data_IF_098602224345
#
_entry.id   IF_098602224345
#
_cell.length_a   1.000
_cell.length_b   1.000
_cell.length_c   1.000
_cell.angle_alpha   90.00
_cell.angle_beta   90.00
_cell.angle_gamma   90.00
#
_symmetry.space_group_name_H-M   'P 1'
#
loop_
_entity.id
_entity.type
_entity.pdbx_description
1 polymer ?
#
# COMPACT_ATOMS: atom_id res chain seq x y z
N UNK A 1 67.96 -22.13 -9.16
CA UNK A 1 67.76 -21.39 -8.94
C UNK A 1 66.55 -21.53 -8.71
N UNK A 2 66.04 -21.15 -7.30
CA UNK A 2 64.69 -21.43 -7.01
C UNK A 2 63.58 -20.58 -6.75
N UNK A 3 62.51 -21.23 -6.73
CA UNK A 3 60.95 -20.49 -7.51
C UNK A 3 60.46 -20.23 -5.90
N UNK A 4 60.13 -19.39 -4.94
CA UNK A 4 59.22 -19.46 -4.08
C UNK A 4 57.90 -18.74 -4.29
N UNK A 5 57.33 -19.74 -4.64
CA UNK A 5 55.87 -19.71 -4.62
C UNK A 5 54.99 -19.15 -3.39
N UNK A 6 54.45 -18.02 -3.30
CA UNK A 6 53.96 -17.33 -2.37
C UNK A 6 52.83 -18.35 -2.22
N UNK A 7 52.00 -18.50 -1.28
CA UNK A 7 50.38 -19.07 -1.28
C UNK A 7 50.31 -18.04 -0.72
N UNK A 8 49.17 -17.25 -1.54
CA UNK A 8 48.06 -16.00 -0.83
C UNK A 8 47.03 -16.84 -0.10
N UNK A 9 46.32 -16.32 1.06
CA UNK A 9 45.28 -16.61 1.89
C UNK A 9 44.68 -16.50 1.08
N UNK A 10 43.13 -17.29 1.21
CA UNK A 10 41.95 -17.13 0.73
C UNK A 10 41.13 -15.81 1.30
N UNK A 11 41.03 -14.73 0.92
CA UNK A 11 39.88 -13.44 1.45
C UNK A 11 38.41 -14.30 1.77
N UNK A 12 38.50 -14.46 2.99
CA UNK A 12 36.98 -15.25 3.86
C UNK A 12 36.43 -13.73 3.46
N UNK A 13 35.21 -14.00 2.25
CA UNK A 13 34.31 -13.17 2.12
C UNK A 13 33.24 -13.10 3.19
N UNK A 14 32.73 -12.24 4.37
CA UNK A 14 32.10 -12.62 5.27
C UNK A 14 30.80 -11.82 4.34
N UNK A 15 29.99 -12.65 3.98
CA UNK A 15 28.63 -12.70 3.47
C UNK A 15 27.73 -11.88 4.23
N UNK A 16 26.98 -10.51 4.23
CA UNK A 16 25.61 -9.83 4.72
C UNK A 16 24.85 -11.05 5.10
N UNK A 17 24.43 -11.67 6.48
CA UNK A 17 23.32 -12.78 6.79
C UNK A 17 21.96 -11.57 6.78
N UNK A 18 21.90 -11.79 5.45
CA UNK A 18 20.04 -11.46 4.94
C UNK A 18 19.21 -12.35 5.77
N UNK A 19 18.63 -11.59 7.02
CA UNK A 19 17.54 -12.14 7.89
C UNK A 19 16.51 -12.17 6.95
N UNK A 20 15.67 -13.43 6.60
CA UNK A 20 15.10 -13.31 5.48
C UNK A 20 13.55 -13.52 6.81
N UNK A 21 12.88 -12.21 6.33
CA UNK A 21 11.51 -12.38 7.24
C UNK A 21 11.16 -13.55 7.27
N UNK A 22 10.11 -13.97 8.35
CA UNK A 22 9.41 -15.15 8.43
C UNK A 22 7.97 -15.18 7.38
N UNK A 23 7.95 -15.74 6.77
CA UNK A 23 6.99 -15.69 6.06
C UNK A 23 5.28 -15.44 6.25
N UNK A 24 4.69 -14.11 5.61
CA UNK A 24 3.48 -13.58 6.15
C UNK A 24 2.18 -14.60 6.49
N UNK A 25 2.19 -14.05 7.49
CA UNK A 25 0.91 -15.11 8.41
C UNK A 25 -0.25 -14.77 7.14
N UNK A 26 -1.14 -15.64 6.80
CA UNK A 26 -2.37 -16.00 6.57
C UNK A 26 -3.11 -15.62 7.81
N UNK A 27 -4.16 -14.70 7.90
CA UNK A 27 -4.84 -14.06 9.15
C UNK A 27 -5.99 -15.19 8.93
N UNK A 28 -6.50 -15.54 10.07
CA UNK A 28 -7.59 -15.59 10.31
C UNK A 28 -8.71 -14.69 10.13
N UNK A 29 -9.95 -15.19 9.52
CA UNK A 29 -10.85 -14.37 9.37
C UNK A 29 -11.64 -13.76 10.37
N UNK A 30 -11.59 -12.56 10.54
CA UNK A 30 -12.28 -11.82 12.27
C UNK A 30 -12.84 -10.22 11.75
N UNK A 31 -13.75 -9.84 12.46
CA UNK A 31 -14.14 -8.02 12.59
C UNK A 31 -15.54 -8.53 11.79
N UNK A 32 -16.01 -9.69 11.90
CA UNK A 32 -17.15 -10.53 10.45
C UNK A 32 -16.97 -10.24 9.02
N UNK A 33 -15.64 -10.23 8.59
CA UNK A 33 -14.84 -10.05 7.39
C UNK A 33 -14.30 -11.62 7.18
N UNK A 34 -15.23 -12.40 6.35
CA UNK A 34 -14.56 -13.25 6.06
C UNK A 34 -14.04 -13.84 4.44
N UNK A 35 -14.99 -13.02 4.10
CA UNK A 35 -14.66 -13.10 2.50
C UNK A 35 -13.83 -12.11 1.76
N UNK A 36 -13.20 -12.04 0.30
CA UNK A 36 -12.23 -11.14 -0.13
C UNK A 36 -13.24 -9.55 0.02
N UNK A 37 -14.35 -9.99 -0.90
CA UNK A 37 -14.79 -9.18 -1.01
C UNK A 37 -15.24 -8.29 -0.16
N UNK A 38 -15.57 -8.49 1.10
CA UNK A 38 -16.53 -7.85 3.11
C UNK A 38 -14.73 -7.29 2.75
N UNK A 39 -13.32 -7.90 2.94
CA UNK A 39 -12.44 -6.76 2.90
C UNK A 39 -12.06 -6.13 1.98
N UNK A 40 -12.19 -5.90 0.76
CA UNK A 40 -12.18 -5.11 -0.20
C UNK A 40 -13.28 -3.51 -0.01
N UNK A 41 -14.32 -4.13 0.11
CA UNK A 41 -15.55 -3.39 0.27
C UNK A 41 -15.03 -1.89 1.65
N UNK A 42 -14.49 -3.13 3.21
CA UNK A 42 -14.07 -2.18 4.35
C UNK A 42 -13.44 -1.35 4.22
N UNK A 43 -12.42 -1.67 3.36
CA UNK A 43 -11.17 -0.31 2.79
C UNK A 43 -11.77 0.85 2.48
N UNK A 44 -13.04 1.21 1.76
CA UNK A 44 -13.66 1.85 1.48
C UNK A 44 -13.11 2.71 0.29
N UNK A 45 -12.53 2.16 -1.06
CA UNK A 45 -11.83 2.51 -2.04
C UNK A 45 -12.40 1.51 -3.36
N UNK A 46 -12.90 2.71 -4.52
CA UNK A 46 -13.45 2.14 -5.72
C UNK A 46 -13.15 0.82 -6.17
N UNK A 47 -11.47 1.80 -6.44
CA UNK A 47 -10.33 0.73 -7.37
C UNK A 47 -9.93 -0.46 -6.88
N UNK A 48 -9.85 -0.86 -5.38
CA UNK A 48 -9.70 -1.68 -5.26
C UNK A 48 -10.85 -3.39 -5.13
N UNK A 49 -12.01 -2.51 -5.59
CA UNK A 49 -12.74 -3.18 -5.79
C UNK A 49 -12.86 -4.26 -6.62
N UNK A 50 -12.11 -3.68 -8.22
CA UNK A 50 -11.96 -4.52 -8.86
C UNK A 50 -11.07 -5.84 -8.86
N UNK A 51 -10.48 -5.97 -7.98
CA UNK A 51 -9.36 -6.98 -7.85
C UNK A 51 -10.62 -7.81 -7.18
N UNK A 52 -12.12 -8.29 -7.11
CA UNK A 52 -13.01 -9.15 -6.37
C UNK A 52 -13.12 -10.31 -7.88
N UNK A 53 -12.69 -9.62 -9.09
CA UNK A 53 -12.66 -10.44 -9.81
C UNK A 53 -11.54 -11.50 -10.38
N UNK A 54 -10.56 -11.10 -9.55
CA UNK A 54 -9.12 -11.81 -9.67
C UNK A 54 -8.93 -12.78 -7.98
N UNK A 55 -9.25 -12.55 -7.30
CA UNK A 55 -9.35 -13.27 -6.38
C UNK A 55 -10.36 -13.54 -5.63
N UNK A 56 -10.66 -15.15 -5.73
CA UNK A 56 -12.38 -15.02 -5.08
C UNK A 56 -11.66 -15.88 -3.51
N UNK A 57 -10.57 -16.53 -3.40
CA UNK A 57 -10.24 -17.28 -2.35
C UNK A 57 -8.95 -16.32 -1.21
N UNK A 58 -9.88 -15.81 -0.09
CA UNK A 58 -9.35 -15.86 0.95
C UNK A 58 -7.43 -15.81 0.93
N UNK A 59 -6.72 -16.66 0.76
CA UNK A 59 -5.55 -17.44 1.16
C UNK A 59 -4.75 -16.98 0.21
N UNK A 60 -5.18 -17.00 -1.29
CA UNK A 60 -4.82 -16.05 -2.55
C UNK A 60 -4.21 -14.27 -2.19
N UNK A 61 -5.29 -14.13 -1.91
CA UNK A 61 -5.02 -12.81 -1.59
C UNK A 61 -4.03 -12.43 -0.46
N UNK A 62 -4.11 -13.26 0.26
CA UNK A 62 -2.87 -12.69 1.49
C UNK A 62 -1.59 -13.44 1.29
N UNK A 63 -1.80 -14.40 0.12
CA UNK A 63 -0.41 -15.03 -0.30
C UNK A 63 0.50 -14.41 -1.45
N UNK A 64 -0.40 -13.23 -1.70
CA UNK A 64 0.12 -12.31 -2.95
C UNK A 64 1.43 -11.96 -2.52
N UNK A 65 2.46 -11.95 -3.25
CA UNK A 65 3.78 -11.44 -3.38
C UNK A 65 3.80 -9.70 -4.07
N UNK A 66 3.68 -8.58 -3.43
CA UNK A 66 3.01 -7.30 -4.20
C UNK A 66 3.27 -7.16 -4.93
N UNK A 67 4.90 -6.98 -4.59
CA UNK A 67 5.76 -6.04 -5.75
C UNK A 67 5.71 -6.56 -7.48
N UNK A 68 5.31 -7.84 -7.54
CA UNK A 68 5.56 -8.97 -8.17
C UNK A 68 4.31 -8.68 -9.31
N UNK A 69 3.06 -9.65 -8.94
CA UNK A 69 1.96 -9.75 -9.46
C UNK A 69 1.51 -8.74 -9.78
N UNK A 70 0.54 -7.52 -8.81
CA UNK A 70 -0.06 -6.84 -8.70
C UNK A 70 0.84 -5.25 -10.13
N UNK A 71 2.01 -5.34 -10.42
CA UNK A 71 2.49 -4.70 -11.41
C UNK A 71 2.38 -4.96 -12.36
N UNK A 72 2.60 -6.25 -12.42
CA UNK A 72 2.85 -6.66 -14.10
C UNK A 72 1.33 -7.18 -14.71
N UNK A 73 0.30 -7.33 -13.97
CA UNK A 73 -1.04 -7.32 -14.63
C UNK A 73 -1.65 -5.85 -14.75
N UNK A 74 -1.00 -5.27 -14.66
CA UNK A 74 -1.98 -3.82 -14.47
C UNK A 74 -3.66 -3.54 -13.92
N UNK A 75 -3.80 -4.28 -12.72
CA UNK A 75 -4.98 -4.20 -12.34
C UNK A 75 -4.49 -2.95 -11.30
N UNK A 76 -3.72 -2.81 -10.67
CA UNK A 76 -3.16 -1.83 -9.63
C UNK A 76 -2.10 -0.67 -10.06
N UNK A 77 -2.23 -0.02 -11.36
CA UNK A 77 -1.31 0.36 -11.99
C UNK A 77 -0.63 1.82 -11.20
N UNK A 78 -1.68 2.53 -10.34
CA UNK A 78 -0.70 3.46 -9.21
C UNK A 78 -0.74 2.72 -8.35
N UNK A 79 0.46 3.00 -8.22
CA UNK A 79 1.71 2.78 -6.90
C UNK A 79 1.20 2.96 -5.62
N UNK A 80 0.74 4.08 -5.21
CA UNK A 80 -0.45 4.44 -3.98
C UNK A 80 -1.35 3.57 -3.51
N UNK A 81 -1.89 2.81 -4.41
CA UNK A 81 -3.16 2.14 -4.34
C UNK A 81 -2.67 0.30 -3.93
N UNK A 82 -1.43 -0.09 -4.83
CA UNK A 82 -0.54 -0.77 -4.18
C UNK A 82 -0.63 -0.73 -2.49
N UNK A 83 0.28 -0.02 -2.52
CA UNK A 83 1.00 0.34 -1.39
C UNK A 83 0.33 0.64 -0.07
N UNK A 84 -1.20 0.84 -0.30
CA UNK A 84 -2.56 1.14 0.65
C UNK A 84 -3.25 -0.32 0.86
N UNK A 85 -3.27 -1.03 -0.23
CA UNK A 85 -3.87 -2.46 0.20
C UNK A 85 -2.91 -2.95 1.03
N UNK A 86 -1.62 -3.30 0.90
CA UNK A 86 -0.59 -3.83 1.85
C UNK A 86 -0.64 -3.63 2.58
N UNK A 87 -0.57 -2.29 3.17
CA UNK A 87 -0.90 -1.82 4.51
C UNK A 87 -1.94 -1.92 5.00
N UNK A 88 -2.79 -2.43 4.32
CA UNK A 88 -4.14 -2.57 5.19
C UNK A 88 -4.26 -3.93 5.14
N UNK A 89 -4.08 -4.81 4.47
CA UNK A 89 -3.43 -6.45 4.39
C UNK A 89 -2.48 -6.64 6.23
N UNK A 90 -1.22 -5.71 6.13
CA UNK A 90 -0.47 -5.88 6.98
C UNK A 90 -1.28 -5.52 8.56
N UNK A 91 -2.56 -4.85 8.66
CA UNK A 91 -2.87 -4.11 9.54
C UNK A 91 -3.92 -4.90 9.67
N UNK A 92 -4.66 -5.84 9.27
CA UNK A 92 -5.30 -6.94 9.05
C UNK A 92 -4.67 -7.55 10.11
N UNK A 93 -3.56 -8.67 9.28
CA UNK A 93 -2.33 -9.63 9.73
C UNK A 93 -2.51 -9.07 11.40
N UNK A 94 -2.30 -7.78 11.87
CA UNK A 94 -2.00 -7.26 13.43
C UNK A 94 -3.23 -7.48 14.22
N UNK A 95 -4.53 -8.02 13.92
CA UNK A 95 -5.77 -7.68 14.71
C UNK A 95 -6.73 -6.74 14.32
N UNK A 96 -6.10 -5.89 13.82
CA UNK A 96 -6.89 -4.28 13.68
C UNK A 96 -8.21 -4.48 12.94
N UNK A 97 -9.63 -3.71 12.87
CA UNK A 97 -10.53 -3.56 12.24
C UNK A 97 -10.26 -2.57 11.82
N UNK A 98 -10.80 -3.03 10.02
CA UNK A 98 -10.30 -2.07 9.10
C UNK A 98 -11.32 -0.57 9.00
N UNK A 99 -12.38 -0.75 9.88
CA UNK A 99 -12.90 0.89 10.70
C UNK A 99 -11.90 1.64 11.03
N UNK A 100 -11.21 1.50 11.70
CA UNK A 100 -9.97 1.91 12.29
C UNK A 100 -9.29 2.76 11.54
N UNK A 101 -8.42 1.87 10.38
CA UNK A 101 -7.52 2.41 9.89
C UNK A 101 -7.93 2.60 7.62
N UNK A 102 -8.94 2.40 7.73
CA UNK A 102 -9.00 2.29 6.64
C UNK A 102 -9.84 3.90 6.29
N UNK A 103 -9.24 4.59 4.85
CA UNK A 103 -8.95 5.97 4.65
C UNK A 103 -9.40 5.95 3.54
N UNK A 104 -10.88 6.84 3.16
CA UNK A 104 -11.58 6.62 2.05
C UNK A 104 -11.07 7.36 0.99
N UNK A 105 -11.87 7.69 0.22
CA UNK A 105 -11.32 8.86 -0.66
C UNK A 105 -11.40 10.29 -0.21
N UNK A 106 -10.47 11.07 -0.71
CA UNK A 106 -10.94 12.73 -0.38
C UNK A 106 -11.86 13.27 -0.98
N UNK A 107 -12.80 14.15 -0.41
CA UNK A 107 -13.47 14.73 -1.00
C UNK A 107 -12.56 15.69 -1.87
N UNK A 108 -13.34 16.33 -3.17
CA UNK A 108 -12.75 16.88 -3.77
C UNK A 108 -12.77 18.35 -3.06
N UNK A 109 -12.05 18.89 -3.61
CA UNK A 109 -12.37 20.09 -2.54
C UNK A 109 -13.25 21.57 -3.10
N UNK A 110 -14.22 21.82 -2.35
CA UNK A 110 -15.41 22.59 -2.99
C UNK A 110 -14.77 23.86 -3.49
N UNK A 111 -14.02 24.48 -2.90
CA UNK A 111 -13.46 25.91 -3.40
C UNK A 111 -12.09 26.03 -3.70
N UNK A 112 -11.76 26.22 -4.53
CA UNK A 112 -10.18 26.88 -4.60
C UNK A 112 -9.78 28.42 -4.54
N UNK A 113 -8.61 28.62 -3.67
CA UNK A 113 -8.51 29.48 -2.99
C UNK A 113 -8.83 30.13 -1.88
N UNK A 114 -8.25 30.74 -0.48
CA UNK A 114 -8.59 31.35 0.26
C UNK A 114 -8.31 32.15 0.53
N UNK A 115 -9.00 33.90 0.87
CA UNK A 115 -8.55 35.11 1.23
C UNK A 115 -9.28 36.02 1.03
N UNK A 116 -9.23 37.52 1.61
CA UNK A 116 -9.83 38.78 1.64
C UNK A 116 -10.56 38.67 0.14
N UNK A 117 -9.64 38.57 -1.01
CA UNK A 117 -10.12 38.90 -2.06
C UNK A 117 -11.05 37.66 -2.88
N UNK A 118 -10.69 36.37 -2.16
CA UNK A 118 -11.69 35.65 -3.01
C UNK A 118 -11.85 34.51 -1.79
N UNK A 119 -13.50 34.82 -1.70
CA UNK A 119 -13.90 34.12 -0.71
C UNK A 119 -14.85 32.52 -1.69
N UNK A 120 -15.80 31.73 -0.78
CA UNK A 120 -16.20 30.72 -1.22
C UNK A 120 -15.69 30.38 -3.27
N UNK A 121 -14.62 30.66 -3.18
CA UNK A 121 -14.11 30.37 -4.97
C UNK A 121 -14.50 31.80 -5.80
N UNK A 122 -14.91 32.23 -5.35
CA UNK A 122 -15.48 33.79 -6.33
C UNK A 122 -13.91 34.90 -5.56
N UNK A 123 -13.83 35.45 -6.91
CA UNK A 123 -13.52 37.04 -6.39
C UNK A 123 -13.80 38.06 -6.55
N UNK A 124 -14.04 38.25 -5.32
CA UNK A 124 -14.43 39.48 -4.71
C UNK A 124 -13.77 40.77 -5.29
N UNK A 125 -14.75 41.52 -6.03
CA UNK A 125 -14.38 43.10 -6.25
C UNK A 125 -15.06 43.92 -5.99
N UNK A 126 -14.42 44.91 -4.75
CA UNK A 126 -15.06 46.17 -3.86
C UNK A 126 -13.72 47.12 -4.56
N UNK A 127 -14.41 48.51 -4.96
CA UNK A 127 -13.56 49.41 -4.40
C UNK A 127 -14.17 49.44 -3.27
N UNK A 128 -12.85 50.14 -2.30
CA UNK A 128 -12.94 50.76 -1.01
C UNK A 128 -14.42 51.45 -1.11
N UNK A 129 -15.36 51.42 -0.21
CA UNK A 129 -15.93 52.22 0.07
C UNK A 129 -15.82 53.54 1.34
N UNK A 130 -15.56 54.57 0.88
CA UNK A 130 -15.34 55.70 1.49
C UNK A 130 -16.26 56.04 2.72
#
# INVERSE_FOLDING_TARGET
MSLLTRLTPPITKFSRFFNKPAPARIPRPHHGIATVEAFLESLRRPSLLALNNKFTDWDQLFSLDPKLHLVKDGTLSVPKERRYLLRCMELFRMGLDPKDFSVGPRKPKKFRGWGPRVQHGKRLRGKPTE
#
